data_IF_636948732855
#
_entry.id   IF_636948732855
#
_cell.length_a   1.000
_cell.length_b   1.000
_cell.length_c   1.000
_cell.angle_alpha   90.00
_cell.angle_beta   90.00
_cell.angle_gamma   90.00
#
_symmetry.space_group_name_H-M   'P 1'
#
loop_
_entity.id
_entity.type
_entity.pdbx_description
1 polymer ?
#
# COMPACT_ATOMS: atom_id res chain seq x y z
N UNK A 1 -29.53 -4.52 -14.09
CA UNK A 1 -29.12 -5.18 -13.19
C UNK A 1 -28.54 -5.00 -11.77
N UNK A 2 -29.24 -5.23 -10.63
CA UNK A 2 -29.22 -5.14 -9.25
C UNK A 2 -28.75 -6.80 -8.67
N UNK A 3 -27.55 -7.40 -8.36
CA UNK A 3 -26.85 -7.94 -8.08
C UNK A 3 -26.47 -7.82 -6.65
N UNK A 4 -27.81 -9.25 -5.74
CA UNK A 4 -28.04 -8.80 -4.06
C UNK A 4 -26.96 -9.70 -4.11
N UNK A 5 -25.56 -9.41 -3.76
CA UNK A 5 -24.05 -9.49 -3.35
C UNK A 5 -24.37 -9.68 -1.97
N UNK A 6 -24.51 -10.91 -1.15
CA UNK A 6 -24.21 -11.44 0.06
C UNK A 6 -23.31 -10.77 0.62
N UNK A 7 -23.68 -10.29 1.87
CA UNK A 7 -22.24 -9.75 2.92
C UNK A 7 -21.39 -11.03 3.00
N UNK A 8 -21.85 -12.42 3.33
CA UNK A 8 -20.75 -13.18 3.70
C UNK A 8 -20.07 -14.09 2.47
N UNK A 9 -20.46 -13.43 1.39
CA UNK A 9 -19.38 -13.71 0.08
C UNK A 9 -18.19 -13.49 0.22
N UNK A 10 -17.43 -14.07 0.54
CA UNK A 10 -15.71 -14.08 1.17
C UNK A 10 -14.91 -13.87 -0.66
N UNK A 11 -15.51 -14.63 -2.02
CA UNK A 11 -15.10 -14.69 -2.62
C UNK A 11 -14.11 -13.47 -3.63
N UNK A 12 -12.82 -13.82 -3.94
CA UNK A 12 -12.17 -12.92 -5.25
C UNK A 12 -13.09 -12.08 -5.99
N UNK A 13 -14.20 -12.97 -6.27
CA UNK A 13 -14.44 -12.26 -7.40
C UNK A 13 -16.11 -12.58 -7.09
N UNK A 14 -16.87 -11.45 -6.49
CA UNK A 14 -18.40 -11.71 -5.78
C UNK A 14 -19.37 -10.77 -6.35
N UNK A 15 -18.53 -9.94 -7.33
CA UNK A 15 -18.90 -9.03 -8.17
C UNK A 15 -19.08 -7.75 -7.66
N UNK A 16 -18.55 -7.49 -6.31
CA UNK A 16 -18.21 -6.46 -5.81
C UNK A 16 -16.22 -5.94 -5.55
N UNK A 17 -15.78 -7.09 -5.64
CA UNK A 17 -14.44 -6.98 -5.92
C UNK A 17 -14.56 -7.37 -7.61
N UNK A 18 -14.31 -6.75 -8.28
CA UNK A 18 -14.07 -6.80 -10.13
C UNK A 18 -12.30 -7.20 -10.10
N UNK A 19 -11.77 -8.42 -9.79
CA UNK A 19 -10.34 -8.28 -10.38
C UNK A 19 -9.94 -7.98 -11.79
N UNK A 20 -10.72 -8.38 -12.60
CA UNK A 20 -10.69 -8.48 -13.76
C UNK A 20 -10.77 -6.51 -14.20
N UNK A 21 -11.80 -6.18 -13.19
CA UNK A 21 -11.67 -4.20 -13.49
C UNK A 21 -10.09 -3.58 -13.16
N UNK A 22 -8.97 -4.75 -12.62
CA UNK A 22 -7.72 -4.23 -12.39
C UNK A 22 -6.31 -4.24 -13.68
N UNK A 23 -6.82 -3.09 -14.51
CA UNK A 23 -6.00 -3.21 -15.33
C UNK A 23 -4.59 -3.26 -15.63
N UNK A 24 -3.85 -3.22 -14.74
CA UNK A 24 -2.82 -3.89 -14.34
C UNK A 24 -1.86 -4.43 -13.58
N UNK A 25 -3.04 -6.40 -13.03
CA UNK A 25 -2.64 -6.63 -11.85
C UNK A 25 -1.13 -7.18 -11.60
N UNK A 26 -0.60 -6.92 -12.43
CA UNK A 26 0.71 -7.00 -12.14
C UNK A 26 1.72 -5.98 -11.54
N UNK A 27 1.11 -5.31 -11.61
CA UNK A 27 1.43 -3.60 -10.66
C UNK A 27 0.39 -3.29 -9.11
N UNK A 28 0.14 -4.83 -8.76
CA UNK A 28 -0.09 -4.82 -7.21
C UNK A 28 0.93 -5.54 -6.72
N UNK A 29 1.26 -4.81 -5.67
CA UNK A 29 2.32 -5.66 -4.30
C UNK A 29 1.70 -6.16 -3.65
N UNK A 30 2.36 -7.66 -4.00
CA UNK A 30 1.90 -8.68 -2.97
C UNK A 30 2.58 -8.99 -1.36
N UNK A 31 3.97 -8.51 -1.58
CA UNK A 31 4.70 -8.43 -0.23
C UNK A 31 5.84 -7.03 -0.54
N UNK A 32 5.86 -6.33 0.45
CA UNK A 32 6.27 -5.53 0.82
C UNK A 32 7.25 -5.81 2.54
N UNK A 33 8.87 -4.63 2.91
CA UNK A 33 8.98 -4.47 3.47
C UNK A 33 7.94 -3.70 4.38
N UNK A 34 7.09 -3.73 6.00
CA UNK A 34 6.55 -2.97 5.81
C UNK A 34 7.03 -3.04 7.49
N UNK A 35 6.77 -1.11 8.22
CA UNK A 35 6.91 -0.82 9.73
C UNK A 35 5.67 -0.12 9.38
N UNK A 36 5.61 -0.13 10.98
CA UNK A 36 4.53 1.34 11.50
C UNK A 36 5.73 2.32 12.25
N UNK A 37 5.14 3.30 11.65
CA UNK A 37 5.63 4.40 12.43
C UNK A 37 4.78 4.57 13.30
N UNK A 38 5.41 4.62 14.86
CA UNK A 38 5.03 5.25 15.87
C UNK A 38 5.51 6.68 16.15
N UNK A 39 4.46 7.47 16.37
CA UNK A 39 4.77 9.10 16.93
C UNK A 39 5.97 9.01 17.84
N UNK A 40 7.27 9.52 17.23
CA UNK A 40 8.34 9.94 18.25
C UNK A 40 9.66 8.76 18.30
N UNK A 41 9.49 7.49 17.68
CA UNK A 41 9.61 6.14 18.27
C UNK A 41 10.24 5.53 16.91
N UNK A 42 11.08 4.74 16.89
CA UNK A 42 11.77 3.77 15.94
C UNK A 42 10.77 3.26 15.71
N UNK A 43 10.48 2.99 13.86
CA UNK A 43 9.18 1.70 13.31
C UNK A 43 9.28 0.58 14.10
N UNK A 44 7.72 0.26 14.14
CA UNK A 44 7.90 -1.27 14.96
C UNK A 44 7.63 -2.21 13.42
N UNK A 45 7.77 -3.16 13.12
CA UNK A 45 7.84 -4.51 11.80
C UNK A 45 5.78 -4.19 12.10
N UNK A 46 5.45 -4.16 10.66
CA UNK A 46 3.67 -5.12 10.80
C UNK A 46 4.13 -6.36 9.68
N UNK A 47 3.21 -6.96 9.68
CA UNK A 47 2.64 -8.00 8.89
C UNK A 47 2.20 -7.84 7.51
N UNK A 48 1.56 -6.59 7.84
CA UNK A 48 0.64 -6.18 6.83
C UNK A 48 1.27 -4.98 5.99
N UNK A 49 1.37 -4.75 4.39
CA UNK A 49 1.10 -3.71 3.64
C UNK A 49 -0.29 -3.22 4.14
N UNK A 50 -0.58 -2.08 4.92
CA UNK A 50 -1.65 -1.22 4.51
C UNK A 50 -1.79 0.11 3.86
N UNK A 51 -2.57 -0.02 3.37
CA UNK A 51 -2.88 1.55 2.82
C UNK A 51 -3.44 2.57 4.14
N UNK A 52 -3.33 3.88 4.20
CA UNK A 52 -3.63 4.42 5.35
C UNK A 52 -4.85 4.00 6.11
N UNK A 53 -5.09 3.73 6.65
CA UNK A 53 -5.88 3.02 7.29
C UNK A 53 -6.90 3.84 8.52
N UNK A 54 -7.91 3.92 8.88
CA UNK A 54 -8.62 4.96 9.95
C UNK A 54 -8.13 3.91 11.10
N UNK A 55 -7.38 4.62 12.38
CA UNK A 55 -6.73 4.14 13.37
C UNK A 55 -6.03 3.92 13.35
N UNK A 56 -4.76 4.04 12.05
CA UNK A 56 -3.18 3.75 12.24
C UNK A 56 -2.81 5.21 12.52
N UNK A 57 -1.48 4.78 13.66
CA UNK A 57 -1.21 6.47 14.10
C UNK A 57 -0.12 6.43 13.21
N UNK A 58 -0.12 5.69 12.00
CA UNK A 58 1.41 6.47 10.85
C UNK A 58 0.08 7.19 9.92
N UNK A 59 0.23 8.46 9.50
CA UNK A 59 -0.17 9.21 8.66
C UNK A 59 0.30 8.59 7.06
N UNK A 60 1.61 8.30 6.97
CA UNK A 60 1.95 7.83 6.06
C UNK A 60 1.90 6.15 5.60
N UNK A 61 1.65 5.65 4.30
CA UNK A 61 1.52 4.21 4.29
C UNK A 61 2.56 3.31 4.43
N UNK A 62 2.64 1.67 4.90
CA UNK A 62 3.44 1.30 5.74
C UNK A 62 4.75 0.75 4.64
N UNK A 63 4.67 1.11 3.93
CA UNK A 63 6.13 0.27 3.10
C UNK A 63 7.07 1.16 3.24
N UNK A 64 8.27 0.19 3.85
CA UNK A 64 9.40 0.44 4.67
C UNK A 64 10.43 0.74 3.59
N UNK A 65 11.69 1.31 4.05
CA UNK A 65 12.75 1.93 3.40
C UNK A 65 14.13 1.72 3.36
N UNK A 66 13.89 0.29 4.87
CA UNK A 66 15.10 0.04 5.79
C UNK A 66 16.12 0.24 4.90
N UNK A 67 16.57 0.17 3.86
CA UNK A 67 18.37 -0.20 3.18
C UNK A 67 18.84 1.70 2.32
N UNK A 68 19.04 1.99 3.17
CA UNK A 68 19.69 3.70 2.00
C UNK A 68 18.43 4.05 1.68
N UNK A 69 17.04 4.21 1.97
CA UNK A 69 15.89 4.23 1.38
C UNK A 69 15.52 3.65 -0.26
N UNK A 70 15.72 2.14 0.19
CA UNK A 70 15.33 1.19 -0.62
C UNK A 70 13.86 -0.05 0.09
N UNK A 71 13.72 -0.29 -0.95
CA UNK A 71 12.57 -1.38 -0.64
C UNK A 71 12.25 -2.64 -1.17
N UNK A 72 12.40 -3.56 -0.94
CA UNK A 72 12.19 -4.64 -1.91
C UNK A 72 10.45 -5.15 -2.07
N UNK A 73 10.27 -4.97 -3.29
CA UNK A 73 8.69 -5.50 -3.55
C UNK A 73 8.57 -7.06 -4.24
N UNK A 74 7.58 -7.54 -3.90
CA UNK A 74 6.79 -8.52 -4.68
C UNK A 74 5.95 -8.67 -5.14
N UNK A 75 5.12 -8.56 -6.58
CA UNK A 75 4.41 -8.40 -7.26
C UNK A 75 3.46 -9.63 -7.27
N UNK A 76 2.06 -9.10 -7.68
CA UNK A 76 0.99 -10.31 -7.70
C UNK A 76 1.79 -11.10 -8.49
N UNK A 77 2.26 -10.51 -10.26
CA UNK A 77 2.27 -11.97 -10.54
C UNK A 77 4.04 -12.65 -10.36
N UNK A 78 4.25 -12.34 -9.24
CA UNK A 78 5.79 -13.14 -8.34
C UNK A 78 6.56 -12.79 -9.21
N UNK A 79 6.78 -11.59 -9.80
CA UNK A 79 8.39 -10.84 -10.24
C UNK A 79 8.05 -10.27 -8.68
N UNK A 80 9.53 -9.58 -8.38
CA UNK A 80 10.59 -9.18 -7.26
C UNK A 80 11.38 -7.52 -7.96
N UNK A 81 10.70 -6.20 -7.73
CA UNK A 81 12.31 -5.86 -7.56
C UNK A 81 12.49 -4.73 -6.62
N UNK A 82 13.40 -3.84 -6.49
CA UNK A 82 13.84 -3.04 -6.04
C UNK A 82 13.21 -1.40 -6.00
N UNK A 83 12.65 -1.16 -4.85
CA UNK A 83 11.81 0.28 -5.32
C UNK A 83 12.74 1.20 -4.10
N UNK A 84 12.89 2.54 -4.98
CA UNK A 84 13.70 3.71 -3.78
C UNK A 84 12.06 4.49 -3.51
N UNK A 85 12.55 5.58 -2.22
CA UNK A 85 11.99 6.41 -1.50
C UNK A 85 11.74 7.51 -2.22
N UNK A 86 10.47 7.67 -2.51
CA UNK A 86 9.82 8.94 -3.42
C UNK A 86 9.33 10.22 -2.46
N UNK A 87 8.69 9.29 -1.40
CA UNK A 87 7.91 10.81 -0.28
C UNK A 87 7.32 9.38 0.36
N UNK A 88 7.30 10.53 1.71
CA UNK A 88 6.88 10.02 3.26
C UNK A 88 6.95 10.74 4.39
N UNK A 89 7.31 10.20 5.08
CA UNK A 89 8.04 10.02 6.68
C UNK A 89 9.41 9.51 5.95
N UNK A 90 10.19 11.15 6.19
CA UNK A 90 11.66 10.53 5.43
C UNK A 90 12.58 10.11 6.96
N UNK A 91 12.04 10.43 7.52
CA UNK A 91 12.99 10.58 9.28
C UNK A 91 12.70 8.55 9.39
N UNK A 92 11.66 8.31 9.72
CA UNK A 92 11.13 6.55 9.83
C UNK A 92 11.25 6.21 8.31
N UNK A 93 11.31 6.43 7.02
CA UNK A 93 12.17 6.08 5.69
C UNK A 93 10.22 5.18 5.45
N UNK A 94 9.39 5.53 5.92
CA UNK A 94 7.55 5.06 5.62
C UNK A 94 6.81 5.86 4.64
N UNK A 95 6.38 5.15 3.66
CA UNK A 95 5.78 6.31 2.67
C UNK A 95 5.80 5.17 1.07
N UNK A 96 5.67 5.83 0.24
CA UNK A 96 5.47 5.85 -1.52
C UNK A 96 6.84 5.64 -2.19
N UNK A 97 6.59 4.88 -3.22
CA UNK A 97 7.62 5.02 -4.29
C UNK A 97 7.28 4.89 -5.91
N UNK A 98 5.59 5.30 -6.27
CA UNK A 98 5.46 5.91 -7.42
C UNK A 98 3.84 6.30 -7.60
N UNK A 99 2.99 6.85 -8.30
CA UNK A 99 1.98 7.11 -8.36
C UNK A 99 1.03 6.14 -7.80
N UNK A 100 0.71 5.05 -7.43
CA UNK A 100 -0.06 4.27 -7.10
C UNK A 100 -0.52 3.87 -5.64
N UNK A 101 1.04 4.04 -4.92
CA UNK A 101 1.73 4.05 -3.46
C UNK A 101 1.08 5.24 -3.04
N UNK A 102 1.27 6.38 -3.54
CA UNK A 102 1.38 8.09 -3.67
C UNK A 102 -0.29 8.46 -2.56
N UNK A 103 -1.24 7.80 -3.00
CA UNK A 103 -2.27 8.04 -2.39
C UNK A 103 -2.15 7.63 -0.93
N UNK A 104 -1.13 7.31 -0.14
CA UNK A 104 -0.91 6.80 0.84
C UNK A 104 -0.02 8.04 1.39
N UNK A 105 0.16 9.18 1.38
CA UNK A 105 0.62 10.48 1.64
C UNK A 105 -0.48 11.43 2.11
N UNK A 106 -0.15 11.35 3.18
CA UNK A 106 -1.74 12.31 3.88
C UNK A 106 -1.54 13.71 3.58
N UNK A 107 -0.44 14.17 2.52
CA UNK A 107 -0.78 15.41 2.13
C UNK A 107 -1.28 15.34 0.65
N UNK A 108 -1.65 13.97 0.20
CA UNK A 108 -2.02 13.73 -1.15
C UNK A 108 -3.52 14.32 -1.06
N UNK A 109 -3.59 15.30 -2.07
CA UNK A 109 -4.84 15.64 -2.65
C UNK A 109 -4.83 15.32 -4.23
N UNK A 110 -6.19 14.64 -4.32
CA UNK A 110 -6.54 14.59 -5.57
C UNK A 110 -7.04 15.87 -6.06
N UNK A 111 -5.45 16.17 -7.70
CA UNK A 111 -6.23 16.96 -8.52
C UNK A 111 -7.77 16.73 -9.43
N UNK A 112 -8.61 17.04 -8.96
CA UNK A 112 -9.85 17.06 -10.22
C UNK A 112 -9.40 17.27 -11.30
N UNK A 113 -9.31 16.23 -12.38
CA UNK A 113 -9.71 16.31 -13.52
C UNK A 113 -10.71 16.60 -14.34
#
# INVERSE_FOLDING_TARGET
FSSTISATDYSISNGRTAPEAIRTPSEIVMFGDCAMATTGSTPTGTALLTPNGVGMMTTYGTVHFRHSGLANIAWADGHCDTKKFVGGNNALKVGYFDTTTRPFDPNYTETSN
#
